data_IF_680991252343
#
_entry.id   IF_680991252343
#
_cell.length_a   1.000
_cell.length_b   1.000
_cell.length_c   1.000
_cell.angle_alpha   90.00
_cell.angle_beta   90.00
_cell.angle_gamma   90.00
#
_symmetry.space_group_name_H-M   'P 1'
#
loop_
_entity.id
_entity.type
_entity.pdbx_description
1 polymer ?
#
# COMPACT_ATOMS: atom_id res chain seq x y z
N UNK A 1 -1.36 -24.24 4.26
CA UNK A 1 -0.85 -23.06 3.28
C UNK A 1 0.37 -23.87 2.36
N UNK A 2 0.68 -24.00 0.92
CA UNK A 2 1.76 -23.86 0.04
C UNK A 2 2.45 -22.59 0.34
N UNK A 3 3.90 -22.53 0.20
CA UNK A 3 4.39 -20.99 -0.15
C UNK A 3 5.33 -21.69 -0.67
N UNK A 4 5.85 -20.89 -2.03
CA UNK A 4 6.77 -21.12 -3.05
C UNK A 4 8.29 -20.91 -2.80
N UNK A 5 9.22 -20.92 -3.29
CA UNK A 5 10.48 -20.48 -2.81
C UNK A 5 11.61 -20.98 -4.37
N UNK A 6 12.53 -20.32 -4.48
CA UNK A 6 12.93 -19.94 -5.76
C UNK A 6 14.36 -20.12 -5.46
N UNK A 7 15.45 -21.17 -6.05
CA UNK A 7 16.85 -21.14 -6.39
C UNK A 7 17.82 -21.53 -7.76
N UNK A 8 18.67 -21.06 -8.47
CA UNK A 8 19.41 -21.98 -9.60
C UNK A 8 19.75 -23.05 -9.01
N UNK A 9 19.65 -23.77 -10.29
CA UNK A 9 20.12 -25.42 -9.91
C UNK A 9 21.77 -25.93 -10.01
N UNK A 10 22.41 -25.05 -9.57
CA UNK A 10 23.93 -25.53 -9.56
C UNK A 10 24.63 -25.99 -7.44
N UNK A 11 23.22 -26.22 -7.31
CA UNK A 11 23.69 -26.75 -5.54
C UNK A 11 22.68 -27.76 -5.48
N UNK A 12 22.91 -28.92 -5.30
CA UNK A 12 22.51 -30.24 -4.37
C UNK A 12 22.30 -29.75 -3.41
N UNK A 13 20.72 -30.05 -3.13
CA UNK A 13 20.59 -29.98 -1.44
C UNK A 13 21.47 -30.90 -0.63
N UNK A 14 22.04 -29.87 0.06
CA UNK A 14 22.73 -30.81 1.82
C UNK A 14 21.80 -30.03 2.74
N UNK A 15 20.65 -30.25 2.94
CA UNK A 15 19.80 -29.47 3.76
C UNK A 15 18.98 -30.39 4.68
N UNK A 16 19.15 -29.94 5.41
CA UNK A 16 18.36 -30.74 6.88
C UNK A 16 16.86 -31.07 6.44
N UNK A 17 16.12 -31.74 7.06
CA UNK A 17 14.76 -32.59 6.54
C UNK A 17 13.95 -31.53 7.16
N UNK A 18 12.77 -30.81 6.15
CA UNK A 18 12.08 -29.64 6.45
C UNK A 18 11.72 -30.42 7.62
N UNK A 19 10.83 -29.02 8.33
CA UNK A 19 10.18 -29.17 9.73
C UNK A 19 8.71 -30.07 9.68
N UNK A 20 8.49 -31.16 10.59
CA UNK A 20 6.98 -31.82 10.53
C UNK A 20 6.20 -31.19 10.09
N UNK A 21 5.32 -31.41 8.96
CA UNK A 21 4.19 -30.96 8.43
C UNK A 21 4.52 -29.76 7.54
N UNK A 22 5.42 -29.67 7.21
CA UNK A 22 5.94 -28.95 5.40
C UNK A 22 5.87 -29.97 4.25
N UNK A 23 5.01 -29.48 3.41
CA UNK A 23 5.14 -30.50 1.70
C UNK A 23 5.94 -29.45 1.06
N UNK A 24 7.07 -30.61 0.10
CA UNK A 24 7.65 -29.48 -0.71
C UNK A 24 7.41 -29.81 -1.89
N UNK A 25 6.78 -29.00 -2.82
CA UNK A 25 6.57 -29.18 -3.88
C UNK A 25 7.43 -28.08 -5.38
N UNK A 26 8.18 -29.58 -5.77
CA UNK A 26 9.12 -28.25 -6.92
C UNK A 26 8.63 -28.48 -8.18
N UNK A 27 8.95 -27.04 -8.94
CA UNK A 27 8.47 -27.00 -10.53
C UNK A 27 9.56 -26.38 -11.03
N UNK A 28 9.68 -26.94 -12.13
CA UNK A 28 11.22 -26.07 -12.83
C UNK A 28 10.39 -25.07 -14.56
N UNK A 29 10.97 -24.22 -13.87
CA UNK A 29 10.90 -22.93 -15.31
C UNK A 29 11.78 -22.84 -15.81
N UNK A 30 11.50 -22.88 -16.58
CA UNK A 30 12.71 -21.94 -18.00
C UNK A 30 12.22 -20.48 -18.02
N UNK A 31 13.43 -19.80 -17.43
CA UNK A 31 13.83 -18.48 -18.00
C UNK A 31 14.27 -17.90 -19.37
N UNK A 32 13.83 -16.96 -19.91
CA UNK A 32 14.23 -16.41 -21.39
C UNK A 32 15.32 -15.27 -20.90
N UNK A 33 16.20 -14.93 -21.12
CA UNK A 33 17.13 -13.70 -21.15
C UNK A 33 16.62 -12.39 -20.59
N UNK A 34 15.35 -12.09 -21.43
CA UNK A 34 14.71 -10.92 -20.83
C UNK A 34 13.90 -11.24 -19.77
N UNK A 35 12.83 -12.28 -19.66
CA UNK A 35 12.19 -12.32 -18.28
C UNK A 35 13.40 -12.41 -17.17
N UNK A 36 14.76 -12.82 -17.44
CA UNK A 36 15.68 -12.61 -16.11
C UNK A 36 16.39 -12.00 -16.19
N UNK A 37 16.03 -10.64 -16.82
CA UNK A 37 16.89 -9.12 -16.64
C UNK A 37 15.91 -8.07 -15.94
N UNK A 38 14.53 -8.57 -16.54
CA UNK A 38 13.28 -8.05 -16.09
C UNK A 38 13.15 -8.36 -14.19
N UNK A 39 13.64 -9.84 -13.77
CA UNK A 39 13.55 -10.02 -12.69
C UNK A 39 14.40 -9.97 -11.99
N UNK A 40 16.20 -9.43 -12.25
CA UNK A 40 17.40 -9.75 -11.61
C UNK A 40 17.18 -7.64 -11.75
N UNK A 41 16.50 -6.84 -12.14
CA UNK A 41 16.22 -5.55 -12.02
C UNK A 41 15.50 -5.29 -10.95
N UNK A 42 14.36 -6.05 -10.65
CA UNK A 42 13.46 -6.24 -9.49
C UNK A 42 14.21 -6.56 -7.88
N UNK A 43 14.81 -7.69 -7.87
CA UNK A 43 15.58 -8.17 -6.89
C UNK A 43 17.03 -7.07 -6.18
N UNK A 44 16.92 -6.52 -7.16
CA UNK A 44 18.45 -5.66 -6.71
C UNK A 44 18.65 -4.99 -5.69
N UNK A 45 19.48 -5.52 -5.07
CA UNK A 45 20.65 -5.97 -5.32
C UNK A 45 20.62 -7.58 -5.29
N UNK A 46 20.50 -8.31 -6.61
CA UNK A 46 20.58 -9.96 -6.62
C UNK A 46 21.52 -10.36 -5.46
N UNK A 47 21.19 -11.42 -4.80
CA UNK A 47 21.82 -12.36 -4.31
C UNK A 47 23.10 -12.54 -4.76
N UNK A 48 24.57 -12.77 -3.82
CA UNK A 48 25.82 -12.45 -4.71
C UNK A 48 26.23 -14.00 -5.68
N UNK A 49 25.25 -14.79 -5.56
CA UNK A 49 25.64 -16.22 -6.32
C UNK A 49 24.28 -16.19 -7.44
N UNK A 50 23.73 -15.24 -7.74
CA UNK A 50 23.25 -15.22 -8.74
C UNK A 50 23.35 -14.35 -9.84
N UNK A 51 23.21 -15.34 -11.00
CA UNK A 51 23.70 -14.82 -12.80
C UNK A 51 23.77 -13.34 -13.15
N UNK A 52 24.48 -12.48 -12.73
CA UNK A 52 24.24 -11.05 -13.48
C UNK A 52 23.38 -11.06 -14.88
N UNK A 53 23.88 -11.77 -15.64
CA UNK A 53 23.34 -12.13 -16.98
C UNK A 53 23.24 -13.73 -17.35
N UNK A 54 22.18 -13.51 -18.18
CA UNK A 54 21.72 -15.08 -18.55
C UNK A 54 21.93 -14.65 -20.30
N UNK A 55 22.56 -15.69 -21.04
CA UNK A 55 22.16 -15.70 -22.19
C UNK A 55 21.91 -17.01 -22.91
N UNK A 56 21.05 -17.43 -22.37
CA UNK A 56 20.69 -18.60 -22.75
C UNK A 56 18.98 -19.05 -21.60
N UNK A 57 18.44 -20.11 -21.96
CA UNK A 57 17.07 -20.31 -21.17
C UNK A 57 17.27 -20.97 -19.18
N UNK A 58 17.66 -20.06 -18.10
CA UNK A 58 17.78 -20.04 -17.05
C UNK A 58 16.75 -21.21 -16.28
N UNK A 59 16.79 -22.31 -16.23
CA UNK A 59 16.11 -23.60 -15.26
C UNK A 59 16.19 -22.76 -13.95
N UNK A 60 15.21 -22.38 -13.44
CA UNK A 60 15.30 -22.22 -12.11
C UNK A 60 13.63 -23.13 -11.75
N UNK A 61 13.86 -23.47 -10.14
CA UNK A 61 13.16 -24.91 -9.33
C UNK A 61 12.56 -23.57 -8.27
N UNK A 62 11.37 -23.57 -8.63
CA UNK A 62 10.20 -23.04 -7.66
C UNK A 62 9.59 -24.20 -6.60
N UNK A 63 9.37 -23.98 -5.29
CA UNK A 63 9.02 -25.13 -4.53
C UNK A 63 7.95 -24.34 -3.26
N UNK A 64 6.89 -25.31 -3.54
CA UNK A 64 5.77 -24.43 -2.68
C UNK A 64 5.89 -25.50 -1.18
N UNK A 65 5.49 -24.62 -0.12
CA UNK A 65 5.97 -25.19 1.23
C UNK A 65 4.75 -25.26 1.75
N UNK A 66 4.37 -26.47 1.16
CA UNK A 66 2.25 -26.61 1.79
C UNK A 66 2.38 -26.61 3.61
N UNK A 67 2.20 -25.55 4.80
CA UNK A 67 1.55 -25.84 5.83
C UNK A 67 0.22 -26.67 6.13
N UNK A 68 0.79 -27.25 6.94
CA UNK A 68 -0.44 -27.78 7.81
C UNK A 68 -1.39 -27.12 8.18
N UNK A 69 -2.70 -27.57 8.31
CA UNK A 69 -3.79 -26.91 8.83
C UNK A 69 -3.84 -26.56 10.12
N UNK A 70 -3.46 -25.41 11.15
CA UNK A 70 -3.40 -24.96 11.84
C UNK A 70 -1.76 -24.07 12.53
N UNK A 71 -1.09 -24.07 12.04
CA UNK A 71 0.50 -23.61 12.03
C UNK A 71 0.21 -21.93 11.78
N UNK A 72 1.34 -21.87 12.72
CA UNK A 72 1.16 -20.09 12.19
C UNK A 72 1.71 -19.80 11.59
N UNK A 73 2.19 -18.22 10.71
CA UNK A 73 2.85 -17.95 10.03
C UNK A 73 4.15 -17.83 10.28
N UNK A 74 5.09 -18.11 9.66
CA UNK A 74 6.61 -17.59 9.98
C UNK A 74 7.05 -16.32 10.17
N UNK A 75 8.08 -15.99 10.79
CA UNK A 75 8.68 -14.61 10.96
C UNK A 75 9.23 -13.87 10.03
N UNK A 76 8.51 -12.84 9.44
CA UNK A 76 8.93 -11.39 8.66
C UNK A 76 9.76 -11.96 7.30
N UNK A 77 9.13 -12.02 6.03
CA UNK A 77 9.78 -12.09 4.68
C UNK A 77 10.59 -11.09 4.69
N UNK A 78 12.14 -11.02 4.13
CA UNK A 78 12.80 -10.39 3.77
C UNK A 78 14.63 -9.91 4.43
N UNK A 79 14.91 -11.06 5.50
CA UNK A 79 15.95 -11.08 6.09
C UNK A 79 16.54 -12.52 5.36
N UNK A 80 16.02 -12.78 4.11
CA UNK A 80 16.93 -13.58 3.36
C UNK A 80 15.64 -14.60 1.95
N UNK A 81 16.65 -14.43 0.69
CA UNK A 81 16.26 -14.78 -0.46
C UNK A 81 15.43 -15.35 -0.66
N UNK A 82 14.19 -15.03 -0.52
CA UNK A 82 12.56 -15.90 -0.82
C UNK A 82 11.93 -14.64 -1.80
N UNK A 83 11.85 -15.34 -2.89
CA UNK A 83 10.61 -14.40 -3.99
C UNK A 83 9.47 -15.81 -3.80
N UNK A 84 8.77 -14.95 -3.27
CA UNK A 84 6.91 -15.46 -3.44
C UNK A 84 6.04 -16.15 -4.57
N UNK A 85 5.16 -16.38 -5.08
CA UNK A 85 4.30 -16.62 -6.15
C UNK A 85 3.41 -17.68 -5.75
N UNK A 86 2.30 -17.05 -5.50
CA UNK A 86 0.93 -17.55 -5.27
C UNK A 86 0.06 -17.52 -6.37
N UNK A 87 -1.47 -18.39 -5.73
CA UNK A 87 -2.54 -18.58 -6.96
C UNK A 87 -2.89 -17.57 -7.78
N UNK A 88 -3.14 -18.08 -9.00
CA UNK A 88 -4.17 -17.21 -10.31
C UNK A 88 -4.45 -16.21 -9.94
N UNK A 89 -4.94 -15.64 -8.94
CA UNK A 89 -5.77 -14.86 -8.78
C UNK A 89 -4.76 -13.83 -7.94
N UNK A 90 -3.90 -14.55 -7.36
CA UNK A 90 -2.78 -13.71 -6.28
C UNK A 90 -1.82 -13.37 -7.22
N UNK A 91 -1.68 -13.86 -8.42
CA UNK A 91 -0.36 -13.61 -9.39
C UNK A 91 -0.83 -12.18 -9.76
N UNK A 92 -2.21 -12.19 -10.21
CA UNK A 92 -2.50 -10.71 -10.73
C UNK A 92 -2.10 -9.32 -9.64
N UNK A 93 -2.23 -9.61 -8.43
CA UNK A 93 -2.77 -9.04 -7.41
C UNK A 93 -0.99 -8.72 -7.03
N UNK A 94 0.24 -9.65 -7.19
CA UNK A 94 1.51 -9.71 -6.83
C UNK A 94 2.22 -8.98 -8.27
N UNK A 95 1.71 -9.33 -9.14
CA UNK A 95 2.21 -9.04 -10.47
C UNK A 95 2.18 -7.14 -10.69
N UNK A 96 0.45 -6.89 -9.83
CA UNK A 96 0.53 -5.51 -9.89
C UNK A 96 1.26 -4.55 -9.09
N UNK A 97 1.50 -5.06 -7.88
CA UNK A 97 2.87 -4.79 -7.21
C UNK A 97 4.06 -4.38 -7.49
N UNK A 98 4.58 -5.74 -8.30
CA UNK A 98 5.61 -6.29 -8.38
C UNK A 98 6.27 -5.34 -9.81
N UNK A 99 5.39 -5.15 -10.80
CA UNK A 99 5.34 -4.65 -11.95
C UNK A 99 5.46 -3.07 -11.63
N UNK A 100 4.82 -2.81 -11.38
CA UNK A 100 5.07 -0.83 -10.69
C UNK A 100 6.07 -0.71 -9.65
N UNK A 101 6.42 0.88 -10.02
CA UNK A 101 7.28 0.92 -9.09
C UNK A 101 7.02 1.39 -7.54
N UNK A 102 5.83 1.60 -8.23
CA UNK A 102 5.36 2.09 -6.34
C UNK A 102 4.41 1.09 -5.61
N UNK A 103 4.32 -0.61 -6.12
CA UNK A 103 4.09 -0.93 -5.47
C UNK A 103 5.42 -1.44 -4.74
N UNK A 104 6.52 -1.44 -5.66
CA UNK A 104 7.78 -2.38 -4.91
C UNK A 104 8.39 -1.32 -4.09
N UNK A 105 7.94 0.05 -4.15
CA UNK A 105 8.27 0.95 -2.43
C UNK A 105 7.24 0.70 -1.45
N UNK A 106 6.05 0.40 -1.78
CA UNK A 106 4.87 0.05 -0.48
C UNK A 106 5.35 -1.19 -0.32
N UNK A 107 6.04 -2.32 -1.15
CA UNK A 107 6.41 -3.47 -0.27
C UNK A 107 7.38 -3.54 0.56
N UNK A 108 8.50 -2.40 0.14
CA UNK A 108 9.97 -2.32 0.73
C UNK A 108 9.37 -1.56 2.58
N UNK A 109 9.02 -0.31 2.17
CA UNK A 109 8.86 0.90 3.37
C UNK A 109 7.24 0.57 3.89
N UNK A 110 6.51 -0.18 3.72
CA UNK A 110 4.96 0.13 4.44
C UNK A 110 5.22 -1.30 5.76
N UNK A 111 4.58 -0.75 6.92
CA UNK A 111 3.69 -1.60 7.71
C UNK A 111 3.09 -2.69 7.51
N UNK A 112 3.14 -4.03 7.16
CA UNK A 112 2.43 -4.76 6.50
C UNK A 112 1.55 -5.64 7.95
N UNK A 113 2.42 -5.27 8.69
CA UNK A 113 1.84 -6.31 9.93
C UNK A 113 0.16 -5.44 10.55
N UNK A 114 0.12 -4.37 9.49
CA UNK A 114 -0.82 -3.61 10.03
C UNK A 114 -2.21 -3.97 8.89
N UNK A 115 -1.84 -4.55 7.58
CA UNK A 115 -2.89 -5.05 6.97
C UNK A 115 -3.32 -6.26 7.78
N UNK A 116 -2.91 -7.11 7.89
CA UNK A 116 -3.68 -8.27 8.66
C UNK A 116 -4.55 -7.78 9.35
N UNK A 117 -4.73 -6.18 10.00
CA UNK A 117 -5.85 -6.28 10.98
C UNK A 117 -7.08 -5.89 10.76
N UNK A 118 -8.13 -6.36 11.68
CA UNK A 118 -9.65 -6.54 11.44
C UNK A 118 -9.91 -5.67 10.67
N UNK A 119 -9.40 -4.28 11.19
CA UNK A 119 -9.69 -2.84 11.08
C UNK A 119 -9.83 -2.74 9.60
N UNK A 120 -9.03 -2.90 9.15
CA UNK A 120 -8.10 -2.97 7.60
C UNK A 120 -9.27 -3.57 6.88
N UNK A 121 -9.08 -4.66 6.74
CA UNK A 121 -10.31 -5.74 6.39
C UNK A 121 -11.57 -5.14 6.45
N UNK A 122 -12.25 -4.42 7.37
CA UNK A 122 -13.21 -3.87 7.48
C UNK A 122 -13.28 -2.59 6.61
N UNK A 123 -12.49 -1.79 6.40
CA UNK A 123 -11.97 -0.76 5.74
C UNK A 123 -12.64 -0.94 3.91
N UNK A 124 -11.47 -2.14 3.65
CA UNK A 124 -11.79 -2.58 2.41
C UNK A 124 -12.84 -2.97 2.18
N UNK A 125 -13.74 -3.62 2.69
CA UNK A 125 -15.33 -4.69 2.70
C UNK A 125 -16.02 -3.43 2.07
N UNK A 126 -15.58 -2.10 3.34
CA UNK A 126 -16.35 -0.63 3.50
C UNK A 126 -16.91 -0.21 1.90
N UNK A 127 -15.06 -0.08 1.43
CA UNK A 127 -15.12 0.59 0.36
C UNK A 127 -16.00 -0.03 -0.93
N UNK A 128 -15.25 -1.69 -1.35
CA UNK A 128 -16.10 -2.22 -2.03
C UNK A 128 -17.44 -2.05 -2.11
N UNK A 129 -18.14 -2.15 -0.99
CA UNK A 129 -19.49 -2.37 -0.75
C UNK A 129 -20.36 -0.57 -0.84
N UNK A 130 -19.34 0.42 -0.65
CA UNK A 130 -19.50 1.51 -1.53
C UNK A 130 -19.82 2.05 -2.73
N UNK A 131 -18.73 1.26 -3.72
CA UNK A 131 -18.35 1.05 -5.22
C UNK A 131 -19.61 0.04 -5.66
N UNK A 132 -19.71 -0.81 -5.21
CA UNK A 132 -21.04 -1.13 -5.39
C UNK A 132 -22.37 -0.49 -5.76
N UNK A 133 -22.56 -0.40 -4.58
CA UNK A 133 -23.69 -0.11 -4.05
C UNK A 133 -24.61 1.57 -5.33
N UNK A 134 -22.86 2.71 -5.68
CA UNK A 134 -22.62 3.40 -6.33
C UNK A 134 -22.25 3.18 -7.88
N UNK A 135 -22.22 1.91 -7.83
CA UNK A 135 -22.22 1.38 -9.25
C UNK A 135 -20.93 1.72 -10.44
N UNK A 136 -19.92 2.26 -9.03
CA UNK A 136 -18.55 3.16 -9.20
C UNK A 136 -17.81 1.53 -9.95
N UNK A 137 -16.78 1.70 -11.03
CA UNK A 137 -16.06 0.55 -11.42
C UNK A 137 -14.73 0.93 -10.56
N UNK A 138 -14.38 0.07 -9.57
CA UNK A 138 -13.14 0.35 -9.06
C UNK A 138 -11.86 1.00 -9.68
N UNK A 139 -11.85 0.15 -11.29
CA UNK A 139 -11.04 1.23 -12.22
C UNK A 139 -11.04 2.19 -12.41
N UNK A 140 -12.03 3.26 -11.85
CA UNK A 140 -12.10 4.60 -12.20
C UNK A 140 -12.09 5.18 -11.19
N UNK A 141 -11.78 5.07 -9.88
CA UNK A 141 -11.93 5.39 -8.71
C UNK A 141 -10.30 5.17 -8.08
N UNK A 142 -10.17 6.02 -7.86
CA UNK A 142 -8.61 6.44 -6.69
C UNK A 142 -8.92 7.18 -5.42
N UNK A 143 -8.67 5.76 -3.99
CA UNK A 143 -8.74 6.29 -3.00
C UNK A 143 -7.21 7.29 -2.80
N UNK A 144 -7.20 8.29 -2.39
CA UNK A 144 -6.31 9.71 -1.54
C UNK A 144 -5.98 9.95 0.20
N UNK A 145 -5.25 10.43 0.24
CA UNK A 145 -5.37 11.38 1.36
C UNK A 145 -4.63 9.94 2.74
N UNK A 146 -5.94 10.05 3.73
CA UNK A 146 -5.66 9.51 4.86
C UNK A 146 -5.26 8.04 5.07
N UNK A 147 -6.46 7.69 3.64
CA UNK A 147 -6.02 6.14 3.63
C UNK A 147 -5.00 5.64 3.36
N UNK A 148 -4.13 6.22 2.38
CA UNK A 148 -2.79 5.97 2.08
C UNK A 148 -1.77 5.70 3.07
N UNK A 149 -1.96 6.88 3.90
CA UNK A 149 -0.80 6.95 5.12
C UNK A 149 -1.75 5.65 5.91
N UNK A 150 -2.66 5.03 6.63
CA UNK A 150 -3.18 4.10 6.75
C UNK A 150 -2.71 2.87 6.04
N UNK A 151 -2.78 2.65 5.07
CA UNK A 151 -1.88 1.38 4.28
C UNK A 151 -0.52 1.13 4.15
N UNK A 152 0.01 2.24 4.73
CA UNK A 152 1.77 2.38 4.54
C UNK A 152 2.04 1.79 6.12
N UNK A 153 0.78 1.72 7.13
CA UNK A 153 0.62 1.89 8.36
C UNK A 153 1.25 3.21 9.51
N UNK A 154 1.08 4.26 8.42
CA UNK A 154 1.70 5.67 9.19
C UNK A 154 1.22 5.96 10.18
N UNK A 155 -0.61 5.98 9.99
CA UNK A 155 -1.44 6.44 11.04
C UNK A 155 -2.91 5.95 10.82
N UNK A 156 -4.01 6.29 11.54
CA UNK A 156 -5.38 5.80 10.79
C UNK A 156 -6.13 6.84 10.51
N UNK A 157 -6.58 6.31 9.47
CA UNK A 157 -7.19 7.52 8.49
C UNK A 157 -8.85 8.15 9.13
N UNK A 158 -9.41 9.18 9.06
CA UNK A 158 -10.45 9.56 9.48
C UNK A 158 -11.51 9.57 8.67
N UNK A 159 -11.92 9.59 7.41
CA UNK A 159 -12.83 9.29 6.80
C UNK A 159 -11.91 8.93 5.45
N UNK A 160 -12.48 8.47 4.40
CA UNK A 160 -12.02 7.98 3.00
C UNK A 160 -12.61 8.96 2.29
N UNK A 161 -11.35 9.59 1.67
CA UNK A 161 -11.38 10.44 0.27
C UNK A 161 -11.18 9.27 -0.87
N UNK A 162 -11.97 10.02 -1.76
CA UNK A 162 -12.10 9.62 -3.39
C UNK A 162 -12.24 10.16 -4.18
N UNK A 163 -11.25 9.78 -5.80
CA UNK A 163 -11.85 10.54 -6.42
C UNK A 163 -12.19 9.97 -7.91
N UNK A 164 -12.85 10.08 -8.51
CA UNK A 164 -14.01 9.22 -9.61
C UNK A 164 -13.77 9.67 -10.73
N UNK A 165 -13.84 8.94 -11.82
CA UNK A 165 -14.23 9.78 -13.04
C UNK A 165 -15.52 9.90 -13.43
N UNK A 166 -16.58 9.36 -12.39
CA UNK A 166 -18.24 9.02 -12.77
C UNK A 166 -18.37 9.89 -11.54
N UNK A 167 -19.37 11.17 -11.64
CA UNK A 167 -19.75 12.23 -10.67
C UNK A 167 -20.58 11.66 -9.54
N UNK A 168 -20.29 11.67 -8.48
CA UNK A 168 -21.22 11.00 -7.44
C UNK A 168 -22.19 12.20 -6.89
N UNK A 169 -23.20 11.89 -6.88
CA UNK A 169 -24.87 12.73 -6.80
C UNK A 169 -24.70 13.33 -4.95
N UNK A 170 -24.16 11.83 -4.35
CA UNK A 170 -24.28 12.06 -2.89
C UNK A 170 -23.37 11.26 -2.07
N UNK A 171 -22.23 11.98 -1.50
CA UNK A 171 -21.59 11.30 -0.57
C UNK A 171 -22.02 10.86 0.77
N UNK A 172 -21.54 9.97 1.42
CA UNK A 172 -22.44 9.42 2.71
C UNK A 172 -20.84 9.40 3.36
N UNK A 173 -21.26 9.91 4.74
CA UNK A 173 -19.94 9.39 5.54
C UNK A 173 -19.80 7.93 5.87
N UNK A 174 -18.61 7.42 5.53
CA UNK A 174 -17.35 8.05 6.11
C UNK A 174 -16.47 8.81 4.46
N UNK A 175 -16.75 8.38 3.55
CA UNK A 175 -16.56 8.64 1.91
C UNK A 175 -16.90 10.22 1.68
N UNK A 176 -15.70 10.77 1.17
CA UNK A 176 -15.87 12.53 1.02
C UNK A 176 -15.49 12.36 -0.52
N UNK A 177 -15.67 13.31 -1.66
CA UNK A 177 -14.89 13.71 -2.88
C UNK A 177 -13.72 14.62 -2.36
N UNK A 178 -12.61 14.17 -3.27
CA UNK A 178 -11.52 14.70 -3.17
C UNK A 178 -11.21 15.50 -4.05
N UNK A 179 -12.01 15.83 -5.05
CA UNK A 179 -11.78 16.87 -6.25
C UNK A 179 -11.42 18.08 -5.57
N UNK A 180 -11.67 18.86 -4.75
CA UNK A 180 -10.87 20.32 -3.74
C UNK A 180 -9.48 19.55 -3.88
N UNK A 181 -9.03 18.33 -3.59
CA UNK A 181 -7.48 18.00 -3.24
C UNK A 181 -6.71 18.47 -5.37
N UNK A 182 -7.57 18.49 -5.83
CA UNK A 182 -7.03 18.39 -7.19
C UNK A 182 -6.27 19.57 -7.37
N UNK A 183 -6.14 20.82 -7.30
CA UNK A 183 -5.41 21.60 -7.26
C UNK A 183 -3.83 21.75 -6.64
N UNK A 184 -4.10 21.43 -5.57
CA UNK A 184 -2.99 20.47 -4.73
C UNK A 184 -1.84 19.43 -5.37
N UNK A 185 -2.52 18.34 -5.92
CA UNK A 185 -2.08 17.48 -7.00
C UNK A 185 -1.28 17.85 -8.23
N UNK A 186 -2.05 18.96 -8.74
CA UNK A 186 -0.79 19.51 -9.94
C UNK A 186 -1.48 18.58 -11.04
N UNK A 187 -2.11 17.68 -11.15
CA UNK A 187 -2.48 16.82 -12.47
C UNK A 187 -3.64 16.75 -12.27
N UNK A 188 -4.44 16.20 -13.13
CA UNK A 188 -5.27 16.26 -13.80
C UNK A 188 -6.40 15.42 -12.88
N UNK A 189 -7.88 15.21 -12.77
CA UNK A 189 -8.63 13.75 -12.57
C UNK A 189 -8.09 12.49 -13.13
N UNK A 190 -7.94 12.72 -14.59
CA UNK A 190 -8.29 11.70 -15.23
C UNK A 190 -6.33 11.01 -15.56
N UNK A 191 -5.66 11.70 -15.14
CA UNK A 191 -4.03 11.40 -15.09
C UNK A 191 -3.83 10.65 -14.01
N UNK A 192 -4.25 10.92 -12.87
CA UNK A 192 -4.32 10.42 -11.57
C UNK A 192 -4.77 9.37 -11.55
N UNK A 193 -6.06 9.36 -11.94
CA UNK A 193 -6.94 7.52 -12.16
C UNK A 193 -6.26 6.57 -12.94
N UNK A 194 -5.74 7.16 -14.43
CA UNK A 194 -5.43 6.32 -15.27
C UNK A 194 -3.82 6.21 -15.83
N UNK A 195 -3.10 6.87 -15.32
CA UNK A 195 -1.35 6.81 -15.16
C UNK A 195 -0.67 5.90 -14.28
N UNK A 196 -0.49 4.96 -14.62
CA UNK A 196 0.27 4.06 -13.26
C UNK A 196 2.06 4.61 -12.97
N UNK A 197 2.22 5.65 -13.19
CA UNK A 197 3.04 6.28 -12.64
C UNK A 197 2.28 7.82 -11.35
N UNK A 198 0.88 7.71 -11.23
CA UNK A 198 0.61 8.52 -9.71
C UNK A 198 -0.36 7.72 -9.13
N UNK A 199 -0.56 6.23 -9.28
CA UNK A 199 -1.22 4.98 -8.27
C UNK A 199 -0.35 4.03 -8.17
N UNK A 200 -0.73 3.04 -7.04
CA UNK A 200 -0.19 2.07 -7.06
C UNK A 200 -1.94 1.21 -6.90
N UNK A 201 -1.69 -0.18 -6.93
CA UNK A 201 -3.03 -1.40 -6.85
C UNK A 201 -2.92 -2.29 -5.68
N UNK A 202 -3.73 -2.21 -4.54
CA UNK A 202 -3.54 -2.95 -3.64
C UNK A 202 -4.77 -3.24 -3.26
N UNK A 203 -4.73 -4.96 -3.42
CA UNK A 203 -6.58 -5.86 -2.67
C UNK A 203 -7.83 -5.16 -4.03
N UNK A 204 -7.36 -4.88 -5.06
CA UNK A 204 -7.95 -4.89 -6.19
C UNK A 204 -8.36 -2.68 -6.45
N UNK A 205 -7.62 -2.36 -5.46
CA UNK A 205 -8.09 -0.73 -5.24
C UNK A 205 -6.73 0.18 -5.70
N UNK A 206 -7.12 1.13 -6.30
CA UNK A 206 -6.47 2.01 -6.84
C UNK A 206 -6.09 2.93 -5.58
N UNK A 207 -4.86 3.30 -5.21
CA UNK A 207 -4.06 4.28 -4.04
C UNK A 207 -3.29 5.24 -4.31
N UNK A 208 -3.58 6.75 -4.40
CA UNK A 208 -2.47 7.65 -4.62
C UNK A 208 -1.26 7.02 -3.90
N UNK A 209 -0.26 7.39 -5.30
CA UNK A 209 1.14 7.10 -5.04
C UNK A 209 1.69 8.08 -3.77
N UNK A 210 2.39 6.86 -3.33
CA UNK A 210 3.29 7.76 -2.03
C UNK A 210 3.72 8.93 -2.43
N UNK A 211 5.00 8.69 -3.09
CA UNK A 211 5.41 10.15 -3.77
C UNK A 211 4.34 11.34 -4.23
N UNK A 212 3.35 11.22 -4.68
CA UNK A 212 2.41 12.18 -5.51
C UNK A 212 1.63 12.40 -3.95
N UNK A 213 1.29 11.55 -3.00
CA UNK A 213 1.00 12.13 -1.45
C UNK A 213 1.76 13.01 -1.60
N UNK A 214 3.11 12.89 -1.09
CA UNK A 214 4.05 14.10 -0.34
C UNK A 214 3.69 14.77 -1.37
N UNK A 215 3.94 15.28 -2.42
CA UNK A 215 3.73 16.34 -3.49
C UNK A 215 2.26 17.29 -2.87
N UNK A 216 1.12 16.78 -2.76
CA UNK A 216 0.23 16.95 -2.19
C UNK A 216 0.16 17.76 -1.25
N UNK A 217 0.83 17.35 -0.47
CA UNK A 217 0.79 17.39 1.32
C UNK A 217 2.04 18.92 1.55
N UNK A 218 2.93 18.57 0.58
CA UNK A 218 4.18 19.77 -0.04
C UNK A 218 3.48 21.08 -0.31
N UNK A 219 2.51 20.74 -1.17
CA UNK A 219 2.06 22.24 -1.68
C UNK A 219 0.76 23.14 -0.82
N UNK A 220 0.16 21.92 -0.29
CA UNK A 220 -0.67 22.42 0.91
C UNK A 220 -0.61 22.90 1.93
N UNK A 221 0.51 22.40 2.67
CA UNK A 221 1.38 23.08 4.13
C UNK A 221 0.51 23.13 5.28
N UNK A 222 -0.78 22.58 5.14
CA UNK A 222 -1.70 22.27 6.73
C UNK A 222 -0.54 21.74 7.56
N UNK A 223 -0.61 22.13 9.01
CA UNK A 223 -0.24 21.25 10.20
C UNK A 223 -0.18 20.41 10.34
N UNK A 224 -1.09 19.39 10.02
CA UNK A 224 -1.44 17.52 9.83
C UNK A 224 -0.82 17.62 8.43
N UNK A 225 -0.50 17.98 7.02
CA UNK A 225 0.33 17.57 6.48
C UNK A 225 1.87 17.88 6.71
N UNK A 226 2.53 19.15 7.57
CA UNK A 226 4.00 18.76 7.97
C UNK A 226 4.23 17.90 8.80
N UNK A 227 3.10 17.55 9.89
CA UNK A 227 3.63 16.05 10.63
C UNK A 227 3.20 15.03 9.70
N UNK A 228 2.71 15.16 9.12
CA UNK A 228 2.58 13.48 7.75
C UNK A 228 3.61 13.26 6.91
N UNK A 229 4.33 14.62 6.59
CA UNK A 229 5.41 14.75 5.86
C UNK A 229 6.71 13.81 6.45
N UNK A 230 7.00 14.61 7.65
CA UNK A 230 7.79 14.01 8.57
C UNK A 230 7.73 12.63 9.36
N UNK A 231 6.60 11.97 9.30
CA UNK A 231 6.39 10.31 9.46
C UNK A 231 6.42 9.57 8.36
N UNK A 232 6.08 10.37 7.34
CA UNK A 232 6.46 9.25 5.96
C UNK A 232 7.94 9.87 5.47
N UNK A 233 8.69 10.31 5.90
CA UNK A 233 10.60 10.63 5.92
C UNK A 233 11.06 9.63 6.57
N UNK A 234 10.20 9.95 8.04
CA UNK A 234 10.64 8.71 8.91
C UNK A 234 10.83 7.03 8.49
N UNK A 235 9.01 7.23 7.54
CA UNK A 235 9.07 5.95 7.46
C UNK A 235 9.91 5.08 6.18
N UNK A 236 10.59 6.61 5.75
CA UNK A 236 11.19 5.40 4.53
C UNK A 236 12.91 5.75 5.01
N UNK A 237 13.20 6.63 5.87
CA UNK A 237 14.48 6.27 6.74
C UNK A 237 14.33 5.56 8.14
N UNK A 238 13.67 4.63 7.87
CA UNK A 238 13.80 3.11 8.78
C UNK A 238 13.55 3.95 10.47
N UNK A 239 13.10 5.31 10.36
CA UNK A 239 13.31 5.75 11.75
C UNK A 239 11.82 5.73 12.98
N UNK A 240 11.62 4.66 13.50
CA UNK A 240 10.43 4.43 13.79
C UNK A 240 10.09 5.24 15.08
N UNK A 241 10.73 5.54 15.68
CA UNK A 241 10.61 6.54 16.92
C UNK A 241 10.19 8.14 16.68
N UNK A 242 10.41 8.22 15.54
CA UNK A 242 9.97 9.57 15.01
C UNK A 242 8.38 9.59 14.37
N UNK A 243 8.45 8.06 13.86
CA UNK A 243 7.05 7.61 12.99
C UNK A 243 5.96 7.62 14.76
N UNK A 244 6.31 7.14 15.68
CA UNK A 244 5.81 6.95 16.63
C UNK A 244 5.77 8.37 17.15
N UNK A 245 6.50 9.35 17.13
CA UNK A 245 6.40 10.60 18.16
C UNK A 245 5.34 11.10 16.99
N UNK A 246 5.28 11.48 15.79
CA UNK A 246 4.62 11.86 14.83
C UNK A 246 3.06 11.91 15.29
N UNK A 247 2.86 10.53 15.47
CA UNK A 247 1.68 9.65 15.90
C UNK A 247 0.98 10.67 16.68
N UNK A 248 1.72 10.63 18.00
CA UNK A 248 1.20 10.96 19.45
C UNK A 248 0.91 12.58 18.85
N UNK A 249 1.58 13.39 18.55
CA UNK A 249 1.32 14.90 17.79
C UNK A 249 0.01 14.82 16.77
N UNK A 250 -0.32 13.64 15.85
CA UNK A 250 -1.47 13.75 15.15
C UNK A 250 -2.82 13.51 15.99
N UNK A 251 -2.44 12.23 16.89
CA UNK A 251 -3.66 12.31 18.22
C UNK A 251 -4.23 13.90 18.39
N UNK A 252 -3.40 14.83 19.12
CA UNK A 252 -3.13 16.10 19.59
C UNK A 252 -4.03 16.89 18.47
N UNK A 253 -2.97 16.89 17.25
CA UNK A 253 -3.78 17.88 16.62
C UNK A 253 -5.50 17.63 15.90
N UNK A 254 -5.45 16.03 15.70
CA UNK A 254 -7.10 15.67 16.09
C UNK A 254 -8.06 16.56 16.59
N UNK A 255 -7.46 16.00 17.73
CA UNK A 255 -8.13 16.46 19.65
C UNK A 255 -8.67 17.65 19.43
N UNK A 256 -7.66 18.75 18.92
CA UNK A 256 -7.90 20.26 18.37
C UNK A 256 -8.61 21.17 17.29
N UNK A 257 -8.80 19.85 16.47
CA UNK A 257 -9.58 20.30 15.72
C UNK A 257 -11.41 19.74 15.41
N UNK A 258 -11.42 18.74 16.30
CA UNK A 258 -12.62 18.42 16.60
C UNK A 258 -13.06 19.22 17.73
N UNK A 259 -12.50 19.77 18.98
CA UNK A 259 -12.61 20.84 19.87
C UNK A 259 -13.20 22.37 18.98
N UNK A 260 -12.54 22.72 18.05
CA UNK A 260 -12.60 23.88 17.27
C UNK A 260 -13.62 23.86 16.52
N UNK A 261 -14.83 22.57 15.89
CA UNK A 261 -15.25 22.24 15.38
C UNK A 261 -16.64 22.08 15.73
N UNK A 262 -16.11 21.62 17.90
CA UNK A 262 -17.85 21.46 18.23
C UNK A 262 -18.10 22.70 18.69
N UNK A 263 -16.76 23.99 19.07
CA UNK A 263 -16.71 25.82 19.44
C UNK A 263 -17.55 25.86 18.65
N UNK A 264 -17.49 26.44 17.10
CA UNK A 264 -18.04 26.55 16.15
C UNK A 264 -19.39 26.20 15.77
N UNK A 265 -19.98 24.60 16.14
CA UNK A 265 -21.31 24.26 16.62
C UNK A 265 -21.97 25.13 17.61
N UNK A 266 -21.12 25.03 18.57
CA UNK A 266 -22.31 26.12 19.99
C UNK A 266 -22.32 27.45 19.64
N UNK A 267 -21.42 27.93 19.12
CA UNK A 267 -21.40 29.32 18.55
C UNK A 267 -22.34 29.57 17.62
N UNK A 268 -22.65 28.82 16.51
CA UNK A 268 -24.34 28.86 15.85
C UNK A 268 -25.18 28.69 16.46
N UNK A 269 -25.29 27.79 17.75
CA UNK A 269 -26.25 27.63 18.00
C UNK A 269 -26.84 28.59 19.28
N UNK A 270 -25.82 29.47 19.62
CA UNK A 270 -25.95 30.16 20.92
C UNK A 270 -26.78 31.53 19.82
N UNK A 271 -26.63 31.74 19.02
CA UNK A 271 -26.95 33.00 18.11
C UNK A 271 -25.67 33.55 18.15
N UNK A 272 -24.57 33.62 18.43
CA UNK A 272 -23.22 34.08 18.17
C UNK A 272 -22.82 34.30 17.01
N UNK A 273 -23.58 34.87 15.71
CA UNK A 273 -22.64 35.45 14.51
C UNK A 273 -22.05 36.51 15.02
N UNK A 274 -20.34 36.04 14.55
CA UNK A 274 -19.20 36.89 14.83
C UNK A 274 -19.75 38.00 13.69
N UNK A 275 -20.43 38.99 14.13
CA UNK A 275 -20.52 40.10 13.05
C UNK A 275 -19.05 40.72 12.50
N UNK A 276 -18.97 39.83 11.12
CA UNK A 276 -17.95 40.60 10.92
C UNK A 276 -18.24 41.80 10.12
N UNK A 277 -18.16 43.21 10.87
CA UNK A 277 -17.71 44.84 10.48
C UNK A 277 -17.20 44.95 9.06
N UNK A 278 -16.95 45.73 8.01
CA UNK A 278 -16.93 45.85 6.98
C UNK A 278 -15.28 46.02 7.53
#
# INVERSE_FOLDING_TARGET
MPLLALRPMQWEWREAPPPPGVVLEGHEIGLTPEAWRYLADRLAPLPPDWPQEVHGELQISVKCLVLAAGMGAPPRFGDGDWLLLSRPDEVADLSALLLNPHGVHFLNHARHSRRSSWHWQQRVARIHAFLERRELPPADVLIDAGLVLELYGIRRAHGIVLLSLEDVEAWEMPFRAGDDLLIHHGQSKQELINDPRYHLVVDGLKFVAFHQLKYLKQRRRRLVDLNDLAMMNALEEGRLWRLYLGRWLDIGLVAVSMLQHSVSRLACRVGLRAGRGA
#
